data_IF_992152800953
#
_entry.id   IF_992152800953
#
_cell.length_a   1.000
_cell.length_b   1.000
_cell.length_c   1.000
_cell.angle_alpha   90.00
_cell.angle_beta   90.00
_cell.angle_gamma   90.00
#
_symmetry.space_group_name_H-M   'P 1'
#
loop_
_entity.id
_entity.type
_entity.pdbx_description
1 polymer ?
#
# COMPACT_ATOMS: atom_id res chain seq x y z
N UNK A 1 -14.04 0.95 -0.70
CA UNK A 1 -13.29 1.40 -1.99
C UNK A 1 -13.48 0.54 -3.49
N UNK A 2 -13.72 1.31 -4.18
CA UNK A 2 -14.38 0.28 -5.25
C UNK A 2 -13.41 -0.22 -6.04
N UNK A 3 -12.03 0.15 -5.88
CA UNK A 3 -10.80 -0.13 -6.64
C UNK A 3 -10.53 -1.75 -6.16
N UNK A 4 -10.25 -1.75 -4.78
CA UNK A 4 -9.93 -3.01 -4.10
C UNK A 4 -11.07 -4.05 -3.97
N UNK A 5 -12.49 -3.84 -4.31
CA UNK A 5 -13.78 -4.95 -4.22
C UNK A 5 -13.20 -5.68 -4.77
N UNK A 6 -12.93 -6.18 -5.97
CA UNK A 6 -12.60 -7.17 -7.38
C UNK A 6 -11.29 -7.89 -7.22
N UNK A 7 -10.27 -7.49 -6.13
CA UNK A 7 -9.41 -7.97 -6.16
C UNK A 7 -9.20 -9.62 -5.44
N UNK A 8 -8.88 -10.18 -6.11
CA UNK A 8 -8.93 -11.72 -6.19
C UNK A 8 -7.76 -12.28 -5.13
N UNK A 9 -6.83 -11.34 -4.79
CA UNK A 9 -5.69 -11.54 -4.19
C UNK A 9 -4.25 -10.71 -4.17
N UNK A 10 -2.76 -11.13 -4.23
CA UNK A 10 -1.74 -10.67 -4.28
C UNK A 10 -1.11 -11.47 -4.91
N UNK A 11 -0.07 -10.52 -5.64
CA UNK A 11 0.52 -11.05 -6.70
C UNK A 11 1.92 -11.08 -6.34
N UNK A 12 2.70 -12.22 -5.51
CA UNK A 12 4.36 -12.18 -4.96
C UNK A 12 5.11 -12.98 -5.64
N UNK A 13 6.34 -12.80 -6.16
CA UNK A 13 7.33 -13.84 -6.56
C UNK A 13 8.88 -13.29 -5.69
N UNK A 14 9.40 -14.36 -5.81
CA UNK A 14 10.84 -14.08 -5.37
C UNK A 14 11.39 -12.47 -5.42
N UNK A 15 10.82 -11.91 -6.79
CA UNK A 15 11.62 -10.92 -7.36
C UNK A 15 10.97 -9.57 -6.12
N UNK A 16 9.63 -9.20 -6.15
CA UNK A 16 8.61 -8.20 -5.33
C UNK A 16 9.19 -8.19 -3.74
N UNK A 17 9.35 -9.63 -3.54
CA UNK A 17 9.40 -10.19 -2.39
C UNK A 17 11.01 -9.90 -1.90
N UNK A 18 11.66 -10.07 -2.58
CA UNK A 18 13.12 -9.67 -2.23
C UNK A 18 13.43 -8.12 -2.11
N UNK A 19 12.55 -7.39 -3.24
CA UNK A 19 12.73 -6.17 -2.97
C UNK A 19 12.14 -5.45 -1.94
N UNK A 20 11.24 -5.38 -1.84
CA UNK A 20 10.52 -4.79 -0.46
C UNK A 20 11.19 -4.94 1.01
N UNK A 21 11.90 -6.26 1.16
CA UNK A 21 12.80 -6.46 2.58
C UNK A 21 14.36 -6.03 2.12
N UNK A 22 14.89 -6.12 1.21
CA UNK A 22 16.24 -5.84 0.78
C UNK A 22 16.52 -3.91 0.94
N UNK A 23 15.16 -3.11 0.70
CA UNK A 23 15.43 -2.31 0.41
C UNK A 23 14.91 -1.49 1.69
N UNK A 24 14.12 -1.78 2.29
CA UNK A 24 13.55 -1.14 3.49
C UNK A 24 13.05 -2.11 4.38
N UNK A 25 13.27 -3.07 4.52
CA UNK A 25 13.06 -4.19 5.76
C UNK A 25 11.51 -4.32 6.04
N UNK A 26 10.58 -4.47 4.76
CA UNK A 26 9.29 -4.64 5.08
C UNK A 26 8.98 -6.45 4.44
N UNK A 27 8.20 -7.09 5.17
CA UNK A 27 7.70 -8.19 4.78
C UNK A 27 7.01 -7.89 3.80
N UNK A 28 6.56 -9.30 2.71
CA UNK A 28 5.92 -9.42 2.00
C UNK A 28 4.51 -9.33 2.73
N UNK A 29 4.26 -10.34 4.04
CA UNK A 29 3.08 -10.08 4.76
C UNK A 29 3.04 -9.06 5.67
N UNK A 30 3.67 -8.05 5.89
CA UNK A 30 3.43 -6.52 6.17
C UNK A 30 2.72 -6.18 5.53
N UNK A 31 2.77 -5.77 3.94
CA UNK A 31 2.23 -5.59 2.99
C UNK A 31 0.94 -5.80 2.79
N UNK A 32 0.46 -6.80 3.02
CA UNK A 32 -0.81 -7.83 3.28
C UNK A 32 -1.51 -7.32 4.53
N UNK A 33 -0.88 -7.77 5.40
CA UNK A 33 -1.66 -6.75 6.69
C UNK A 33 -2.07 -5.25 6.45
N UNK A 34 -1.42 -4.33 6.18
CA UNK A 34 -1.33 -3.13 5.23
C UNK A 34 -2.63 -2.74 4.59
N UNK A 35 -3.00 -3.59 3.79
CA UNK A 35 -4.31 -3.92 2.80
C UNK A 35 -5.76 -4.31 3.65
N UNK A 36 -5.52 -5.15 4.44
CA UNK A 36 -6.42 -6.20 4.99
C UNK A 36 -6.88 -4.43 6.52
N UNK A 37 -6.19 -3.74 7.08
CA UNK A 37 -6.23 -3.12 8.31
C UNK A 37 -6.89 -1.94 7.60
N UNK A 38 -7.81 -0.94 8.66
CA UNK A 38 -8.50 0.22 8.18
C UNK A 38 -8.03 1.03 9.10
N UNK A 39 -8.02 2.46 8.87
CA UNK A 39 -8.08 2.97 7.37
C UNK A 39 -6.81 2.58 6.43
N UNK A 40 -7.14 2.82 5.31
CA UNK A 40 -6.27 3.08 4.60
C UNK A 40 -6.31 3.74 2.86
N UNK A 41 -5.35 4.25 2.98
CA UNK A 41 -5.76 5.12 1.83
C UNK A 41 -4.85 5.29 0.63
N UNK A 42 -5.74 4.98 -0.28
CA UNK A 42 -5.33 5.36 -1.76
C UNK A 42 -5.05 6.37 -2.87
N UNK A 43 -4.45 6.84 -3.20
CA UNK A 43 -3.45 7.68 -4.55
C UNK A 43 -3.08 7.50 -6.06
N UNK A 44 -4.18 7.73 -6.97
CA UNK A 44 -3.29 7.22 -8.19
C UNK A 44 -2.04 7.99 -8.24
N UNK A 45 -0.98 7.04 -9.10
CA UNK A 45 0.91 7.43 -9.10
C UNK A 45 0.17 8.21 -10.74
N UNK A 46 -0.12 9.55 -10.79
CA UNK A 46 -0.10 10.41 -12.31
C UNK A 46 1.15 10.00 -12.93
N UNK A 47 1.93 9.71 -12.38
CA UNK A 47 3.54 10.14 -13.12
C UNK A 47 4.40 8.91 -13.68
N UNK A 48 3.46 7.95 -13.50
CA UNK A 48 3.93 6.65 -13.84
C UNK A 48 2.26 5.27 -14.59
N UNK A 49 1.68 6.50 -14.78
CA UNK A 49 0.64 5.56 -15.23
C UNK A 49 0.34 5.55 -16.99
N UNK A 50 1.55 6.04 -17.45
CA UNK A 50 1.62 5.15 -19.16
C UNK A 50 1.74 4.35 -19.45
N UNK A 51 1.89 3.10 -19.01
CA UNK A 51 2.08 1.63 -19.73
C UNK A 51 1.04 0.83 -18.58
N UNK A 52 1.14 0.88 -16.79
CA UNK A 52 0.46 0.36 -16.17
C UNK A 52 0.01 0.95 -15.02
N UNK A 53 -1.72 0.87 -14.93
CA UNK A 53 -1.78 1.84 -13.72
C UNK A 53 -0.80 1.46 -12.39
N UNK A 54 -0.78 2.75 -11.80
CA UNK A 54 -0.31 2.66 -10.12
C UNK A 54 -0.94 3.63 -9.72
N UNK A 55 -0.22 2.69 -8.32
CA UNK A 55 -1.01 3.50 -7.07
C UNK A 55 -0.22 3.46 -5.84
N UNK A 56 -0.58 5.02 -4.85
CA UNK A 56 0.36 4.76 -3.83
C UNK A 56 -0.52 4.38 -2.79
N UNK A 57 -0.25 3.71 -1.82
CA UNK A 57 -0.92 3.26 -0.55
C UNK A 57 -0.39 4.02 1.01
N UNK A 58 -1.11 4.50 1.65
CA UNK A 58 -0.81 4.45 2.85
C UNK A 58 -1.34 3.89 4.04
N UNK A 59 -1.42 2.83 4.63
CA UNK A 59 -1.44 1.80 5.73
C UNK A 59 -0.94 1.75 6.69
N UNK A 60 -1.32 0.46 7.96
CA UNK A 60 -1.02 0.29 9.02
C UNK A 60 -0.62 -1.65 9.11
N UNK A 61 0.39 -1.93 9.31
CA UNK A 61 0.62 -2.99 10.11
C UNK A 61 -0.11 -3.70 10.96
N UNK A 62 -0.33 -4.90 11.68
CA UNK A 62 -0.92 -5.41 12.49
C UNK A 62 -0.41 -5.20 14.14
N UNK A 63 1.08 -4.74 13.66
CA UNK A 63 1.60 -4.32 14.92
C UNK A 63 1.89 -2.33 15.06
N UNK A 64 1.05 -2.36 13.95
CA UNK A 64 1.04 -0.63 13.48
C UNK A 64 2.20 0.24 13.34
N UNK A 65 3.22 -0.58 12.42
CA UNK A 65 4.33 -0.59 11.98
C UNK A 65 3.71 0.68 10.47
N UNK A 66 3.78 1.77 10.13
CA UNK A 66 2.94 2.77 9.02
C UNK A 66 4.08 2.81 8.13
N UNK A 67 2.97 1.82 6.72
CA UNK A 67 3.77 2.27 5.62
C UNK A 67 3.47 2.62 4.41
N UNK A 68 4.10 3.16 3.50
CA UNK A 68 4.10 4.00 2.12
C UNK A 68 3.93 2.68 1.39
N UNK A 69 3.23 2.23 -0.05
CA UNK A 69 2.95 1.28 -0.73
C UNK A 69 3.14 2.05 -2.01
N UNK A 70 3.75 1.61 -2.91
CA UNK A 70 3.38 1.66 -4.59
C UNK A 70 3.26 0.25 -4.80
N UNK A 71 1.78 0.12 -5.58
CA UNK A 71 1.10 -1.03 -6.36
C UNK A 71 0.81 -1.02 -7.30
N UNK A 72 0.55 -2.29 -8.60
CA UNK A 72 -0.39 -2.05 -9.25
C UNK A 72 -1.59 -3.37 -9.31
N UNK A 73 -2.37 -3.18 -10.13
CA UNK A 73 -3.35 -4.19 -10.30
C UNK A 73 -3.01 -4.72 -11.30
N UNK A 74 -2.62 -6.91 -11.51
CA UNK A 74 -2.65 -7.44 -12.29
C UNK A 74 -3.60 -8.81 -12.25
N UNK A 75 -4.49 -8.80 -13.04
CA UNK A 75 -5.29 -10.01 -13.45
C UNK A 75 -6.27 -10.15 -11.84
N UNK A 76 -6.47 -8.66 -11.34
CA UNK A 76 -7.39 -8.72 -10.48
C UNK A 76 -6.54 -8.70 -8.96
N UNK A 77 -5.72 -9.15 -9.30
CA UNK A 77 -4.39 -9.17 -7.81
C UNK A 77 -3.45 -7.84 -7.42
N UNK A 78 -3.36 -7.12 -6.59
CA UNK A 78 -2.40 -6.57 -5.77
C UNK A 78 -1.25 -6.94 -6.02
N UNK A 79 -0.56 -6.14 -7.14
CA UNK A 79 0.97 -6.45 -7.19
C UNK A 79 1.73 -5.48 -6.42
N UNK A 80 2.93 -5.72 -5.32
CA UNK A 80 3.48 -4.45 -4.72
C UNK A 80 4.53 -4.13 -5.04
N UNK A 81 4.96 -2.99 -5.66
CA UNK A 81 6.40 -2.66 -6.34
C UNK A 81 7.18 -2.18 -5.46
N UNK A 82 6.75 -1.60 -4.57
CA UNK A 82 7.53 -1.33 -3.46
C UNK A 82 6.99 -0.50 -2.11
N UNK A 83 7.82 -0.82 -1.00
CA UNK A 83 7.11 -0.64 0.44
C UNK A 83 8.22 0.12 1.42
N UNK A 84 7.81 1.15 1.83
CA UNK A 84 8.61 1.70 3.08
C UNK A 84 8.06 2.26 4.25
N UNK A 85 8.44 2.76 5.23
CA UNK A 85 7.97 3.40 6.47
C UNK A 85 7.96 4.75 6.25
N UNK A 86 6.68 4.76 6.34
CA UNK A 86 6.37 6.14 5.87
C UNK A 86 6.79 7.90 6.49
N UNK A 87 7.21 8.57 5.37
CA UNK A 87 7.64 9.45 6.00
C UNK A 87 7.19 10.61 6.93
N UNK A 88 7.54 11.58 7.49
CA UNK A 88 6.95 12.32 8.91
C UNK A 88 5.67 12.87 7.91
N UNK A 89 5.80 13.49 6.51
CA UNK A 89 4.48 14.46 6.18
C UNK A 89 3.39 13.35 5.76
N UNK A 90 3.83 11.77 5.44
CA UNK A 90 2.68 11.30 5.34
C UNK A 90 2.41 10.35 6.67
N UNK A 91 3.27 10.42 7.28
CA UNK A 91 2.31 9.85 8.76
C UNK A 91 1.16 10.92 9.10
N UNK A 92 1.33 12.39 9.43
CA UNK A 92 0.97 13.34 9.32
C UNK A 92 -0.21 13.21 8.69
N UNK A 93 -0.14 12.89 7.62
CA UNK A 93 -1.51 12.98 6.48
C UNK A 93 -2.31 11.61 6.69
N UNK A 94 -1.68 10.58 7.32
CA UNK A 94 -2.23 9.58 7.41
C UNK A 94 -3.38 9.68 8.98
N UNK A 95 -2.62 10.51 9.84
CA UNK A 95 -3.23 10.43 11.26
C UNK A 95 -4.32 11.69 10.78
N UNK A 96 -4.33 12.85 10.50
CA UNK A 96 -5.31 13.45 9.92
C UNK A 96 -6.58 13.15 9.16
N UNK A 97 -5.94 11.95 8.14
CA UNK A 97 -7.36 11.40 7.70
C UNK A 97 -8.02 10.49 7.99
N UNK A 98 -7.06 9.77 9.01
CA UNK A 98 -7.84 8.92 9.94
C UNK A 98 -8.95 9.84 11.28
N UNK A 99 -8.61 10.77 11.40
CA UNK A 99 -9.28 11.34 12.63
C UNK A 99 -10.74 11.84 11.03
N UNK A 100 -10.73 12.72 10.22
CA UNK A 100 -11.47 12.79 8.96
C UNK A 100 -12.46 11.58 8.76
N UNK A 101 -12.16 10.42 8.87
CA UNK A 101 -12.58 9.24 8.66
C UNK A 101 -13.56 9.01 9.92
N UNK A 102 -13.27 9.65 10.94
CA UNK A 102 -13.65 8.76 12.16
C UNK A 102 -14.66 9.68 12.57
N UNK A 103 -14.55 10.70 12.00
CA UNK A 103 -15.60 12.04 12.31
C UNK A 103 -16.67 11.59 11.30
N UNK A 104 -17.01 11.20 10.25
CA UNK A 104 -17.85 10.85 9.20
C UNK A 104 -18.86 10.16 9.71
#
# INVERSE_FOLDING_TARGET
MQLLENISGFDWDKSNKDKVWQKHRVTWWECEEAFFNVPMFIFPDLKHFQKEKRYHALGRTNSSRLLFMVFTLRHSQVRVISARDMSKEERKEYVEKTQEAAKA
#
